data_IF_074601272417
#
_entry.id   IF_074601272417
#
_cell.length_a   1.000
_cell.length_b   1.000
_cell.length_c   1.000
_cell.angle_alpha   90.00
_cell.angle_beta   90.00
_cell.angle_gamma   90.00
#
_symmetry.space_group_name_H-M   'P 1'
#
loop_
_entity.id
_entity.type
_entity.pdbx_description
1 polymer ?
#
# COMPACT_ATOMS: atom_id res chain seq x y z
N UNK A 1 18.57 -17.35 0.22
CA UNK A 1 18.00 -16.54 0.27
C UNK A 1 17.68 -16.44 1.92
N UNK A 2 17.14 -15.20 2.62
CA UNK A 2 16.49 -15.02 4.00
C UNK A 2 14.89 -15.25 3.59
N UNK A 3 14.89 -15.94 4.91
CA UNK A 3 13.17 -16.44 5.21
C UNK A 3 12.49 -15.58 6.06
N UNK A 4 12.96 -14.67 6.88
CA UNK A 4 12.15 -13.92 7.75
C UNK A 4 12.72 -12.25 7.58
N UNK A 5 12.02 -11.47 8.27
CA UNK A 5 12.85 -9.96 8.95
C UNK A 5 13.69 -11.00 10.03
N UNK A 6 15.36 -10.13 9.80
CA UNK A 6 16.22 -10.52 11.26
C UNK A 6 16.78 -8.77 10.69
N UNK A 7 17.15 -8.21 12.33
CA UNK A 7 17.68 -7.42 12.60
C UNK A 7 19.64 -8.11 12.57
N UNK A 8 20.33 -7.11 12.08
CA UNK A 8 21.47 -7.49 11.48
C UNK A 8 22.27 -6.94 13.40
N UNK A 9 22.66 -7.84 14.24
CA UNK A 9 23.47 -7.56 15.26
C UNK A 9 25.16 -7.16 15.72
N UNK A 10 25.48 -8.07 14.00
CA UNK A 10 27.14 -7.99 14.08
C UNK A 10 27.27 -8.00 12.49
N UNK A 11 28.69 -7.76 12.40
CA UNK A 11 28.81 -7.77 10.61
C UNK A 11 28.11 -7.39 9.78
N UNK A 12 28.68 -7.10 8.32
CA UNK A 12 27.95 -6.31 7.59
C UNK A 12 27.80 -7.11 6.64
N UNK A 13 26.40 -7.15 5.96
CA UNK A 13 25.87 -7.95 4.70
C UNK A 13 25.46 -7.00 3.56
N UNK A 14 25.82 -7.75 2.41
CA UNK A 14 25.67 -6.99 0.97
C UNK A 14 24.43 -8.03 0.71
N UNK A 15 23.38 -7.17 0.32
CA UNK A 15 21.90 -8.07 0.01
C UNK A 15 21.73 -7.78 -1.18
N UNK A 16 20.88 -8.77 -2.19
CA UNK A 16 19.76 -7.80 -3.75
C UNK A 16 18.65 -7.86 -2.61
N UNK A 17 17.68 -7.05 -2.63
CA UNK A 17 16.87 -6.31 -2.09
C UNK A 17 15.53 -6.56 -3.67
N UNK A 18 15.84 -6.82 -5.04
CA UNK A 18 15.24 -6.63 -5.71
C UNK A 18 13.89 -7.40 -5.87
N UNK A 19 14.05 -8.14 -5.27
CA UNK A 19 12.49 -8.71 -4.85
C UNK A 19 11.58 -8.01 -4.25
N UNK A 20 11.97 -6.75 -3.15
CA UNK A 20 11.10 -6.30 -2.30
C UNK A 20 11.23 -4.79 -3.02
N UNK A 21 12.58 -4.28 -3.91
CA UNK A 21 12.18 -2.88 -4.16
C UNK A 21 12.18 -2.51 -5.18
N UNK A 22 12.49 -3.79 -6.03
CA UNK A 22 12.23 -3.75 -7.54
C UNK A 22 13.97 -3.04 -8.33
N UNK A 23 14.81 -2.79 -7.00
CA UNK A 23 16.11 -1.76 -7.67
C UNK A 23 17.12 -2.96 -7.41
N UNK A 24 17.91 -3.05 -9.03
CA UNK A 24 19.30 -4.15 -8.80
C UNK A 24 20.16 -4.02 -8.69
N UNK A 25 20.35 -2.67 -7.68
CA UNK A 25 21.53 -2.40 -7.05
C UNK A 25 21.57 -3.31 -5.82
N UNK A 26 22.97 -3.80 -5.57
CA UNK A 26 22.72 -4.40 -4.33
C UNK A 26 22.88 -3.28 -2.93
N UNK A 27 22.31 -3.48 -1.87
CA UNK A 27 22.91 -2.48 -0.90
C UNK A 27 23.58 -3.03 0.49
N UNK A 28 24.20 -2.24 0.97
CA UNK A 28 24.71 -2.77 2.07
C UNK A 28 24.14 -2.72 3.42
N UNK A 29 23.92 -3.35 4.11
CA UNK A 29 23.01 -3.40 5.68
C UNK A 29 24.45 -3.75 6.74
N UNK A 30 24.37 -2.55 7.98
CA UNK A 30 25.11 -2.44 8.82
C UNK A 30 24.56 -2.97 9.88
N UNK A 31 25.17 -3.63 11.02
CA UNK A 31 24.62 -4.37 12.19
C UNK A 31 23.94 -2.93 13.08
N UNK A 32 22.71 -2.85 13.71
CA UNK A 32 22.49 -1.93 14.64
C UNK A 32 23.12 -1.60 15.78
N UNK A 33 23.53 -0.09 16.05
CA UNK A 33 24.42 0.14 16.62
C UNK A 33 23.96 0.10 18.10
N UNK A 34 25.19 -0.31 19.33
CA UNK A 34 25.03 -0.83 20.45
C UNK A 34 24.63 0.40 21.39
N UNK A 35 24.38 1.87 21.08
CA UNK A 35 24.11 2.58 21.56
C UNK A 35 23.23 3.18 21.27
N UNK A 36 22.00 2.65 21.81
CA UNK A 36 20.42 3.30 22.32
C UNK A 36 20.79 4.92 22.22
N UNK A 37 20.64 5.32 20.86
CA UNK A 37 20.11 6.98 20.81
C UNK A 37 18.96 7.14 21.73
N UNK A 38 19.04 7.62 22.90
CA UNK A 38 18.38 8.01 24.14
C UNK A 38 17.27 8.10 23.90
N UNK A 39 15.92 7.30 23.75
CA UNK A 39 14.79 7.99 23.76
C UNK A 39 13.78 7.37 22.51
N UNK A 40 14.79 7.59 21.22
CA UNK A 40 13.75 6.98 19.67
C UNK A 40 13.74 4.93 19.46
N UNK A 41 12.14 4.98 19.77
CA UNK A 41 11.73 4.01 19.59
C UNK A 41 12.19 2.82 17.95
N UNK A 42 12.40 1.56 17.81
CA UNK A 42 13.30 1.15 17.27
C UNK A 42 11.72 1.08 15.99
N UNK A 43 12.02 1.59 15.49
CA UNK A 43 10.77 1.81 14.20
C UNK A 43 11.61 0.96 12.86
N UNK A 44 11.07 -0.09 12.66
CA UNK A 44 10.99 -1.07 11.56
C UNK A 44 11.28 -0.30 10.21
N UNK A 45 10.25 0.56 9.83
CA UNK A 45 10.29 1.32 8.53
C UNK A 45 12.05 2.39 8.52
N UNK A 46 12.02 3.24 9.66
CA UNK A 46 13.33 3.87 9.77
C UNK A 46 14.49 3.22 10.00
N UNK A 47 14.24 1.97 10.26
CA UNK A 47 16.20 1.52 10.51
C UNK A 47 15.87 0.33 9.22
N UNK A 48 15.53 0.30 8.17
CA UNK A 48 15.31 -0.39 6.94
C UNK A 48 16.77 -0.54 6.74
N UNK A 49 18.22 -0.29 6.82
CA UNK A 49 19.37 -0.06 7.11
C UNK A 49 20.06 -1.32 7.72
N UNK A 50 19.35 -1.73 8.96
CA UNK A 50 19.82 -2.48 9.81
C UNK A 50 19.39 -3.49 9.70
N UNK A 51 18.31 -3.97 8.83
CA UNK A 51 17.48 -5.35 8.91
C UNK A 51 17.21 -5.82 7.55
N UNK A 52 17.31 -7.12 7.39
CA UNK A 52 17.47 -8.18 6.70
C UNK A 52 15.91 -8.57 6.37
N UNK A 53 15.78 -8.62 4.92
CA UNK A 53 14.27 -8.40 5.09
C UNK A 53 14.19 -9.69 4.31
N UNK A 54 13.06 -10.72 4.61
CA UNK A 54 12.43 -12.25 4.17
C UNK A 54 12.39 -12.25 2.43
N UNK A 55 12.85 -12.39 1.60
CA UNK A 55 13.15 -12.48 0.14
C UNK A 55 14.27 -12.15 -0.07
N UNK A 56 14.88 -11.71 0.39
CA UNK A 56 16.63 -11.06 0.17
C UNK A 56 17.46 -12.03 -0.66
N UNK A 57 18.51 -11.61 -0.84
CA UNK A 57 19.41 -12.70 -1.15
C UNK A 57 20.86 -12.35 -0.50
N UNK A 58 21.71 -13.08 0.08
CA UNK A 58 22.52 -12.07 0.81
C UNK A 58 23.56 -12.65 -0.49
N UNK A 59 24.92 -11.51 -0.65
CA UNK A 59 25.15 -11.87 -2.01
C UNK A 59 27.18 -12.13 -1.05
N UNK A 60 27.11 -11.27 0.04
CA UNK A 60 28.49 -11.09 0.79
C UNK A 60 27.88 -10.96 2.12
N UNK A 61 28.89 -11.61 2.63
CA UNK A 61 28.72 -11.20 4.08
C UNK A 61 30.67 -10.69 4.55
N UNK A 62 30.68 -9.91 5.11
CA UNK A 62 31.90 -8.92 5.91
C UNK A 62 32.19 -8.88 7.12
N UNK A 63 32.69 -9.51 8.10
CA UNK A 63 33.18 -9.33 9.06
C UNK A 63 34.53 -9.16 9.39
N UNK A 64 34.76 -8.14 10.34
CA UNK A 64 36.18 -7.63 10.77
C UNK A 64 36.98 -8.46 11.40
N UNK A 65 36.15 -9.41 12.35
CA UNK A 65 37.14 -10.31 13.02
C UNK A 65 36.99 -11.89 12.74
N UNK A 66 36.60 -12.20 11.64
CA UNK A 66 36.19 -13.34 10.95
C UNK A 66 35.03 -14.22 11.74
N UNK A 67 34.87 -13.47 12.52
CA UNK A 67 33.33 -14.24 13.20
C UNK A 67 32.18 -14.26 12.17
N UNK A 68 31.01 -14.98 12.64
CA UNK A 68 30.07 -15.02 11.92
C UNK A 68 29.28 -13.93 11.97
N UNK A 69 28.38 -13.90 10.65
CA UNK A 69 27.45 -12.52 11.28
C UNK A 69 26.33 -13.07 11.86
N UNK A 70 25.39 -12.32 12.59
CA UNK A 70 24.50 -12.51 13.47
C UNK A 70 23.75 -11.80 13.71
N UNK A 71 22.48 -12.38 13.08
CA UNK A 71 21.18 -11.72 13.59
C UNK A 71 19.73 -12.38 14.65
N UNK A 72 19.06 -11.07 14.94
CA UNK A 72 17.94 -11.55 15.38
C UNK A 72 16.79 -11.64 14.70
N UNK A 73 15.96 -12.61 14.91
CA UNK A 73 14.37 -13.15 13.94
C UNK A 73 13.68 -11.93 14.48
N UNK A 74 13.13 -10.74 14.03
CA UNK A 74 12.03 -9.62 14.25
C UNK A 74 10.88 -10.20 13.91
N UNK A 75 10.53 -10.49 12.59
CA UNK A 75 9.23 -11.17 11.92
C UNK A 75 9.44 -12.47 11.06
N UNK A 76 8.27 -13.14 11.26
CA UNK A 76 7.95 -14.36 10.49
C UNK A 76 6.93 -14.37 9.76
N UNK A 77 6.69 -15.63 8.94
CA UNK A 77 4.93 -15.59 8.01
C UNK A 77 4.79 -14.02 7.57
N UNK A 78 3.33 -13.91 7.85
CA UNK A 78 2.51 -12.98 6.96
C UNK A 78 3.01 -11.79 7.38
N UNK A 79 3.57 -11.69 8.60
CA UNK A 79 4.01 -10.15 9.38
C UNK A 79 5.63 -10.06 9.22
N UNK A 80 6.27 -10.54 7.89
CA UNK A 80 7.32 -9.93 7.38
C UNK A 80 6.78 -9.08 6.30
N UNK A 81 7.86 -8.08 5.48
CA UNK A 81 7.47 -6.97 4.50
C UNK A 81 6.68 -8.28 3.80
N UNK A 82 7.53 -8.89 3.27
CA UNK A 82 7.38 -10.04 1.92
C UNK A 82 5.72 -10.46 2.38
N UNK A 83 5.59 -10.79 3.65
CA UNK A 83 4.19 -11.62 3.31
C UNK A 83 3.10 -10.91 4.08
N UNK A 84 3.52 -9.46 4.30
CA UNK A 84 2.95 -8.10 4.38
C UNK A 84 2.10 -7.71 3.13
N UNK A 85 3.01 -7.86 2.06
CA UNK A 85 3.01 -7.56 0.44
C UNK A 85 1.78 -8.43 0.06
N UNK A 86 2.19 -10.17 0.02
CA UNK A 86 1.35 -10.64 0.00
C UNK A 86 -0.24 -10.96 0.30
N UNK A 87 -0.11 -10.97 1.76
CA UNK A 87 -1.78 -10.60 2.41
C UNK A 87 -2.30 -9.72 1.67
N UNK A 88 -1.64 -8.51 1.24
CA UNK A 88 -2.30 -6.99 0.95
C UNK A 88 -2.60 -7.68 -0.54
N UNK A 89 -2.39 -8.57 -1.22
CA UNK A 89 -2.68 -9.17 -2.76
C UNK A 89 -3.81 -9.67 -2.42
N UNK A 90 -3.98 -11.14 -1.42
CA UNK A 90 -5.01 -11.37 -1.46
C UNK A 90 -6.25 -10.99 -0.25
N UNK A 91 -5.98 -10.51 0.34
CA UNK A 91 -7.31 -9.50 0.49
C UNK A 91 -6.64 -8.09 0.68
N UNK A 92 -7.28 -7.50 -0.63
CA UNK A 92 -7.35 -6.30 -0.50
C UNK A 92 -7.60 -5.36 0.26
N UNK A 93 -7.68 -4.14 1.06
CA UNK A 93 -8.69 -3.56 1.76
C UNK A 93 -9.61 -2.85 0.84
N UNK A 94 -11.03 -3.19 1.49
CA UNK A 94 -12.23 -2.75 0.31
C UNK A 94 -11.74 -1.28 0.36
N UNK A 95 -11.93 -0.52 -0.86
CA UNK A 95 -12.05 0.48 -1.57
C UNK A 95 -12.84 1.52 -0.91
N UNK A 96 -12.41 1.93 0.08
CA UNK A 96 -13.59 2.86 0.54
C UNK A 96 -14.23 3.64 -0.61
N UNK A 97 -15.49 2.95 -1.29
CA UNK A 97 -16.39 3.50 -1.85
C UNK A 97 -17.14 5.10 -2.05
N UNK A 98 -16.21 6.30 -1.54
CA UNK A 98 -16.40 7.52 -2.11
C UNK A 98 -16.82 7.76 -3.16
N UNK A 99 -16.13 7.00 -4.68
CA UNK A 99 -16.98 7.19 -5.87
C UNK A 99 -18.14 6.78 -6.45
N UNK A 100 -19.03 5.89 -5.76
CA UNK A 100 -20.05 5.53 -6.01
C UNK A 100 -20.98 6.44 -5.27
N UNK A 101 -20.13 6.80 -3.79
CA UNK A 101 -21.74 7.77 -3.26
C UNK A 101 -21.56 9.01 -4.12
N UNK A 102 -20.19 9.55 -4.75
CA UNK A 102 -20.56 10.57 -5.61
C UNK A 102 -21.36 10.38 -6.84
N UNK A 103 -21.20 9.35 -7.00
CA UNK A 103 -21.68 8.99 -8.62
C UNK A 103 -23.49 8.49 -8.30
N UNK A 104 -24.12 8.39 -6.59
CA UNK A 104 -25.24 8.15 -7.18
C UNK A 104 -26.06 9.72 -6.76
N UNK A 105 -25.01 10.73 -5.82
CA UNK A 105 -25.49 12.05 -5.89
C UNK A 105 -25.43 12.70 -7.35
N UNK A 106 -25.06 12.27 -7.96
CA UNK A 106 -25.18 12.97 -9.35
C UNK A 106 -26.40 12.27 -10.42
N UNK A 107 -26.49 11.30 -10.22
CA UNK A 107 -27.51 10.42 -11.12
C UNK A 107 -28.94 10.93 -10.22
N UNK A 108 -28.79 10.93 -8.97
CA UNK A 108 -30.39 11.67 -8.50
C UNK A 108 -30.27 13.11 -9.20
N UNK A 109 -29.55 14.05 -9.06
CA UNK A 109 -29.33 15.27 -9.68
C UNK A 109 -30.15 15.26 -11.28
N UNK A 110 -29.34 14.16 -11.99
CA UNK A 110 -30.11 14.19 -13.30
C UNK A 110 -31.28 13.59 -13.35
N UNK A 111 -31.71 12.55 -12.51
CA UNK A 111 -33.04 12.24 -12.18
C UNK A 111 -33.88 13.27 -12.19
N UNK A 112 -33.99 14.49 -11.12
CA UNK A 112 -34.44 15.46 -10.87
C UNK A 112 -34.66 16.41 -11.86
N UNK A 113 -33.75 16.97 -12.76
CA UNK A 113 -33.96 17.53 -14.10
C UNK A 113 -34.88 16.85 -14.58
N UNK A 114 -34.92 15.39 -15.10
CA UNK A 114 -35.81 14.74 -15.91
C UNK A 114 -36.97 15.01 -16.09
N UNK A 115 -37.46 14.99 -14.44
CA UNK A 115 -38.43 14.70 -14.25
C UNK A 115 -39.30 16.38 -14.40
N UNK A 116 -38.43 17.40 -13.74
CA UNK A 116 -39.07 18.49 -14.13
C UNK A 116 -39.22 18.56 -16.00
N UNK A 117 -38.13 18.14 -16.54
CA UNK A 117 -38.16 18.57 -18.02
C UNK A 117 -39.47 17.68 -19.01
N UNK A 118 -39.89 16.59 -18.40
CA UNK A 118 -40.82 15.92 -18.31
C UNK A 118 -42.28 16.33 -17.90
N UNK A 119 -42.44 17.30 -16.88
CA UNK A 119 -43.39 17.97 -16.60
C UNK A 119 -43.67 19.02 -17.48
N UNK A 120 -42.87 19.73 -17.77
CA UNK A 120 -42.89 20.72 -18.60
C UNK A 120 -43.40 20.14 -19.82
N UNK A 121 -42.74 19.41 -20.41
CA UNK A 121 -43.24 19.21 -22.01
C UNK A 121 -44.65 18.12 -21.66
N UNK A 122 -45.28 18.14 -21.22
CA UNK A 122 -46.54 17.21 -20.97
C UNK A 122 -47.15 18.57 -20.55
N UNK A 123 -47.21 19.30 -19.88
CA UNK A 123 -47.97 20.41 -19.65
C UNK A 123 -48.14 21.39 -20.90
N UNK A 124 -46.75 21.53 -21.97
CA UNK A 124 -47.04 22.00 -23.16
C UNK A 124 -47.55 21.11 -23.70
N UNK A 125 -47.82 19.98 -24.32
CA UNK A 125 -48.39 19.27 -25.04
C UNK A 125 -49.48 19.64 -24.21
N UNK A 126 -50.31 19.49 -23.26
CA UNK A 126 -51.60 19.21 -23.24
C UNK A 126 -52.40 21.05 -23.26
N UNK A 127 -51.68 21.83 -22.89
CA UNK A 127 -51.99 23.66 -23.44
C UNK A 127 -52.20 23.80 -24.83
N UNK A 128 -51.21 23.20 -25.50
CA UNK A 128 -51.41 23.24 -27.00
C UNK A 128 -52.18 22.66 -27.59
N UNK A 129 -52.74 21.08 -26.91
CA UNK A 129 -53.80 20.51 -27.30
C UNK A 129 -55.29 21.12 -27.02
N UNK A 130 -55.24 21.76 -25.94
CA UNK A 130 -56.34 22.67 -26.05
C UNK A 130 -56.76 24.04 -26.59
N UNK A 131 -55.18 24.70 -26.96
CA UNK A 131 -55.34 25.30 -27.63
C UNK A 131 -56.09 25.23 -29.14
N UNK A 132 -55.82 24.00 -29.56
CA UNK A 132 -56.20 24.10 -30.68
C UNK A 132 -57.52 23.32 -31.27
N UNK A 133 -58.35 22.92 -30.13
CA UNK A 133 -59.47 22.18 -29.81
C UNK A 133 -60.68 23.71 -29.39
N UNK A 134 -59.75 24.57 -29.15
CA UNK A 134 -60.58 26.16 -29.18
C UNK A 134 -60.39 27.00 -30.50
N UNK A 135 -60.18 26.37 -31.31
CA UNK A 135 -59.98 27.26 -32.60
C UNK A 135 -60.42 26.90 -33.82
#
# INVERSE_FOLDING_TARGET
MVQCDAILLAGNCIVNESILTGESVPVTKIPLPDSPSKGTLFDIKVHGRHILFAGTTVIQTRNYADERVLAVVARTGFYTVKGELVRSILFPKPLKFKFTQDSFRFIFALSILAVVGLGVSIYLMVSRDVFVQNV
#
